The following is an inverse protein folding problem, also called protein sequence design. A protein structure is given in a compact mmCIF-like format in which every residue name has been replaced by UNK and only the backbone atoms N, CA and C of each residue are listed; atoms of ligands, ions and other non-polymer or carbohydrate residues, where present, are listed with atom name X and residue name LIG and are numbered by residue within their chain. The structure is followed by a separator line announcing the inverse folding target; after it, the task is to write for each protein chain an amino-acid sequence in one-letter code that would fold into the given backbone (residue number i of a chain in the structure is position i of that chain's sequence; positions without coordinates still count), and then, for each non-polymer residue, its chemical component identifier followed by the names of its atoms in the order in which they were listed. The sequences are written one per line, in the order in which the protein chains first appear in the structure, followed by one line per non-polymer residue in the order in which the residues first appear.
data_IF_158898594813
#
_entry.id   IF_158898594813
#
_cell.length_a   1.000
_cell.length_b   1.000
_cell.length_c   1.000
_cell.angle_alpha   90.00
_cell.angle_beta   90.00
_cell.angle_gamma   90.00
#
_symmetry.space_group_name_H-M   'P 1'
#
loop_
_entity.id
_entity.type
_entity.pdbx_description
1 polymer ?
#
# COMPACT_ATOMS: atom_id res chain seq x y z
N UNK A 1 13.29 16.94 -13.17
CA UNK A 1 12.49 16.03 -13.35
C UNK A 1 12.22 15.19 -11.94
N UNK A 2 11.81 15.57 -10.76
CA UNK A 2 11.15 15.27 -9.47
C UNK A 2 9.89 16.25 -9.95
N UNK A 3 9.74 17.36 -10.36
CA UNK A 3 8.61 17.76 -10.89
C UNK A 3 7.33 17.43 -12.47
N UNK A 4 8.16 16.09 -12.76
CA UNK A 4 8.17 15.21 -13.95
C UNK A 4 7.53 14.21 -13.74
N UNK A 5 7.56 13.70 -12.00
CA UNK A 5 6.93 12.84 -11.08
C UNK A 5 5.78 12.73 -10.75
N UNK A 6 6.03 14.09 -9.85
CA UNK A 6 5.05 14.36 -8.82
C UNK A 6 3.68 15.78 -9.52
N UNK A 7 2.80 15.80 -8.86
CA UNK A 7 1.42 16.74 -9.61
C UNK A 7 1.64 17.26 -8.27
N UNK A 8 1.19 18.92 -7.77
CA UNK A 8 0.31 19.10 -6.91
C UNK A 8 -0.84 18.66 -6.20
N UNK A 9 -1.58 18.19 -7.44
CA UNK A 9 -3.04 17.87 -6.97
C UNK A 9 -3.81 16.81 -7.86
N UNK A 10 -4.64 16.11 -7.80
CA UNK A 10 -5.92 15.21 -8.96
C UNK A 10 -5.82 16.57 -9.90
N UNK A 11 -5.76 15.87 -11.12
CA UNK A 11 -6.54 16.03 -12.06
C UNK A 11 -8.13 16.39 -11.94
N UNK A 12 -8.34 17.27 -12.64
CA UNK A 12 -10.03 18.29 -12.35
C UNK A 12 -10.97 17.21 -12.96
N UNK A 13 -10.56 16.32 -13.97
CA UNK A 13 -11.72 15.27 -14.80
C UNK A 13 -11.70 14.07 -13.69
N UNK A 14 -10.42 13.50 -13.13
CA UNK A 14 -10.63 12.57 -12.05
C UNK A 14 -10.49 12.81 -10.51
N UNK A 15 -11.18 14.31 -10.10
CA UNK A 15 -11.15 14.67 -9.04
C UNK A 15 -11.86 13.89 -7.95
N UNK A 16 -13.34 13.44 -8.57
CA UNK A 16 -14.09 12.98 -8.00
C UNK A 16 -13.84 11.13 -7.47
N UNK A 17 -12.86 10.71 -8.44
CA UNK A 17 -12.57 9.13 -8.39
C UNK A 17 -11.36 9.15 -7.26
N UNK A 18 -10.11 9.99 -7.72
CA UNK A 18 -9.56 10.00 -6.91
C UNK A 18 -9.19 10.90 -5.20
N UNK A 19 -10.46 11.51 -5.05
CA UNK A 19 -11.16 11.93 -3.58
C UNK A 19 -10.73 10.98 -2.04
N UNK A 20 -10.83 9.57 -2.61
CA UNK A 20 -10.52 8.37 -1.69
C UNK A 20 -9.27 8.57 -1.41
N UNK A 21 -8.10 8.84 -1.76
CA UNK A 21 -6.72 9.24 -1.61
C UNK A 21 -6.13 10.13 -0.95
N UNK A 22 -7.32 11.40 -1.41
CA UNK A 22 -6.65 12.30 -0.65
C UNK A 22 -6.35 12.66 0.80
N UNK A 23 -6.88 11.77 1.83
CA UNK A 23 -6.34 11.81 3.42
C UNK A 23 -4.86 11.04 3.07
N UNK A 24 -4.76 10.39 2.33
CA UNK A 24 -3.67 9.55 2.38
C UNK A 24 -2.15 10.29 1.66
N UNK A 25 -2.32 11.30 1.12
CA UNK A 25 -1.19 12.29 0.81
C UNK A 25 -0.65 12.51 1.64
N UNK A 26 0.73 12.30 1.82
CA UNK A 26 1.47 12.80 2.94
C UNK A 26 2.50 11.47 3.57
N UNK A 27 2.97 12.06 4.63
CA UNK A 27 3.94 11.43 5.06
C UNK A 27 3.65 10.51 6.23
N UNK A 28 4.04 9.38 6.93
CA UNK A 28 3.30 8.48 7.24
C UNK A 28 3.97 7.54 8.31
N UNK A 29 4.49 7.63 9.66
CA UNK A 29 4.96 6.55 10.88
C UNK A 29 4.13 5.69 10.91
N UNK A 30 4.51 3.92 11.32
CA UNK A 30 3.93 2.71 11.11
C UNK A 30 4.86 1.95 12.01
N UNK A 31 3.90 1.28 13.04
CA UNK A 31 4.41 0.07 13.78
C UNK A 31 3.81 -1.02 13.10
N UNK A 32 4.53 -1.57 12.59
CA UNK A 32 4.19 -2.65 11.49
C UNK A 32 4.29 -4.28 12.28
N UNK A 33 2.52 -4.64 12.40
CA UNK A 33 2.89 -6.49 12.46
C UNK A 33 2.54 -7.37 12.08
N UNK A 34 3.61 -7.35 11.57
CA UNK A 34 3.81 -9.18 11.04
C UNK A 34 3.23 -10.58 11.27
N UNK A 35 2.42 -10.89 11.19
CA UNK A 35 1.82 -12.03 11.43
C UNK A 35 2.72 -13.80 11.25
N UNK A 36 3.03 -14.52 12.10
CA UNK A 36 3.89 -15.72 11.09
C UNK A 36 2.79 -16.84 10.63
N UNK A 37 3.34 -17.65 10.25
CA UNK A 37 2.28 -18.96 10.27
C UNK A 37 1.88 -19.61 11.25
N UNK A 38 2.61 -19.63 12.46
CA UNK A 38 2.57 -19.64 14.25
C UNK A 38 1.17 -19.33 14.74
N UNK A 39 1.07 -17.47 14.04
CA UNK A 39 0.17 -16.80 14.48
C UNK A 39 1.40 -15.83 15.99
N UNK A 40 2.84 -15.71 15.70
CA UNK A 40 3.67 -15.22 16.55
C UNK A 40 3.20 -13.54 15.51
N UNK A 41 3.58 -12.95 16.30
CA UNK A 41 3.70 -11.59 16.37
C UNK A 41 4.67 -10.62 16.01
N UNK A 42 5.62 -10.28 15.17
CA UNK A 42 6.71 -9.76 15.46
C UNK A 42 6.47 -7.91 14.77
N UNK A 43 6.48 -7.07 15.36
CA UNK A 43 6.50 -5.70 15.18
C UNK A 43 7.56 -4.82 15.09
N UNK A 44 7.43 -4.31 14.05
CA UNK A 44 8.76 -3.56 13.49
C UNK A 44 8.14 -2.05 13.21
N UNK A 45 9.45 -0.84 12.47
CA UNK A 45 8.50 0.53 12.93
C UNK A 45 9.10 -0.02 10.83
N UNK A 46 8.25 1.19 10.80
CA UNK A 46 8.07 1.50 9.05
C UNK A 46 7.74 2.98 8.73
N UNK A 47 7.91 3.68 7.84
CA UNK A 47 7.27 4.76 7.15
C UNK A 47 6.40 4.34 5.53
N UNK A 48 5.78 5.48 5.25
CA UNK A 48 4.87 5.43 4.17
C UNK A 48 4.63 6.84 3.83
N UNK A 49 4.89 6.84 2.38
CA UNK A 49 4.93 8.13 1.67
C UNK A 49 4.02 8.28 0.41
N UNK A 50 2.78 9.02 0.52
CA UNK A 50 1.81 9.34 -0.73
C UNK A 50 2.06 10.66 -1.04
N UNK A 51 2.00 10.66 -2.74
CA UNK A 51 2.27 11.79 -3.31
C UNK A 51 0.82 11.70 -4.76
N UNK A 52 0.53 12.34 -5.44
CA UNK A 52 -0.08 13.23 -6.57
C UNK A 52 1.38 12.90 -7.70
N UNK A 53 1.34 12.52 -8.62
CA UNK A 53 1.81 11.76 -9.81
C UNK A 53 1.13 11.62 -11.23
N UNK A 54 1.98 11.58 -12.30
CA UNK A 54 1.63 11.51 -13.89
C UNK A 54 0.93 12.98 -14.33
N UNK A 55 0.81 13.84 -13.97
CA UNK A 55 0.05 15.20 -14.25
C UNK A 55 -1.37 15.02 -13.34
N UNK A 56 -1.64 14.01 -12.27
CA UNK A 56 -2.75 14.31 -11.29
C UNK A 56 -3.34 13.36 -11.61
N UNK A 57 -2.98 11.87 -12.68
CA UNK A 57 -3.69 11.13 -13.02
C UNK A 57 -3.40 9.99 -12.12
N UNK A 58 -2.35 9.74 -11.39
CA UNK A 58 -2.49 8.50 -10.38
C UNK A 58 -1.88 9.18 -8.68
N UNK A 59 -1.95 8.14 -8.36
CA UNK A 59 -1.23 8.53 -6.86
C UNK A 59 -0.37 7.45 -6.92
N UNK A 60 1.10 7.85 -6.26
CA UNK A 60 1.99 7.11 -6.31
C UNK A 60 2.52 7.24 -4.44
N UNK A 61 3.13 5.81 -4.05
CA UNK A 61 3.25 5.83 -2.98
C UNK A 61 4.80 4.63 -2.81
N UNK A 62 5.48 5.06 -1.48
CA UNK A 62 6.71 4.70 -1.21
C UNK A 62 6.83 3.83 0.17
N UNK A 63 6.77 2.43 0.49
CA UNK A 63 6.67 2.31 1.63
C UNK A 63 8.47 1.66 2.07
N UNK A 64 8.48 1.83 3.28
CA UNK A 64 10.22 1.78 3.66
C UNK A 64 9.69 1.29 4.91
N UNK A 65 10.21 -0.19 5.27
CA UNK A 65 10.51 -0.65 6.85
C UNK A 65 11.71 -1.71 6.82
N UNK A 66 12.82 -1.96 7.96
CA UNK A 66 12.21 -0.64 8.74
C UNK A 66 12.54 1.16 8.33
N UNK A 67 12.38 1.76 9.41
CA UNK A 67 12.47 2.91 9.04
C UNK A 67 13.49 3.52 8.77
N UNK A 68 13.69 4.57 7.55
CA UNK A 68 14.99 5.58 7.17
C UNK A 68 15.69 5.61 8.03
N UNK A 69 15.15 6.20 9.60
CA UNK A 69 16.36 6.34 10.64
C UNK A 69 16.69 5.06 11.51
N UNK A 70 15.81 4.15 11.87
CA UNK A 70 16.37 2.69 12.43
C UNK A 70 17.45 2.13 11.29
N UNK A 71 17.08 2.09 9.89
CA UNK A 71 17.86 1.42 9.67
C UNK A 71 19.39 2.53 9.25
N UNK A 72 19.78 4.02 9.75
CA UNK A 72 20.47 4.27 9.75
C UNK A 72 21.41 4.38 11.22
N UNK A 73 20.36 4.49 12.03
CA UNK A 73 21.30 3.79 13.60
C UNK A 73 21.46 2.46 13.32
N UNK A 74 21.23 1.30 13.31
CA UNK A 74 21.38 0.22 13.41
C UNK A 74 22.05 -0.87 11.62
N UNK A 75 22.16 0.01 11.02
CA UNK A 75 22.92 -0.67 10.05
C UNK A 75 22.26 -1.88 9.24
N UNK A 76 20.47 -2.06 9.41
CA UNK A 76 19.86 -2.90 9.07
C UNK A 76 19.23 -2.63 7.78
N UNK A 77 19.27 -3.36 6.61
CA UNK A 77 18.37 -3.37 5.12
C UNK A 77 17.08 -3.88 5.51
N UNK A 78 16.38 -3.80 4.51
CA UNK A 78 14.57 -3.86 4.70
C UNK A 78 14.20 -3.55 3.48
N UNK A 79 12.93 -3.61 3.35
CA UNK A 79 11.99 -3.05 2.48
C UNK A 79 12.33 -1.98 1.61
N UNK A 80 12.03 -2.18 0.52
CA UNK A 80 11.77 -0.34 -0.30
C UNK A 80 10.66 -1.24 -1.22
N UNK A 81 10.04 -0.78 -1.05
CA UNK A 81 8.75 -0.89 -2.37
C UNK A 81 7.88 0.33 -2.92
N UNK A 82 7.23 0.41 -3.65
CA UNK A 82 6.31 1.40 -4.24
C UNK A 82 5.13 0.70 -4.93
N UNK A 83 3.90 1.73 -4.85
CA UNK A 83 2.99 1.57 -5.65
C UNK A 83 2.64 2.22 -6.67
N UNK A 84 2.07 2.13 -7.87
CA UNK A 84 1.44 3.43 -8.96
C UNK A 84 -0.27 2.68 -8.62
N UNK A 85 -1.17 4.08 -8.76
CA UNK A 85 -2.45 3.38 -8.97
C UNK A 85 -2.65 4.50 -9.93
N UNK A 86 -4.02 4.10 -10.29
CA UNK A 86 -4.73 5.17 -11.41
C UNK A 86 -6.21 4.45 -11.49
N UNK A 87 -7.30 5.58 -11.98
CA UNK A 87 -8.60 5.06 -12.25
C UNK A 87 -8.71 4.70 -14.00
N UNK A 88 -9.14 3.23 -13.73
CA UNK A 88 -9.77 2.84 -15.34
C UNK A 88 -10.72 3.11 -14.95
N UNK A 89 -11.14 3.65 -16.07
CA UNK A 89 -12.67 4.12 -16.48
C UNK A 89 -13.16 2.81 -17.23
N UNK A 90 -12.53 1.72 -18.36
CA UNK A 90 -13.37 0.90 -18.78
C UNK A 90 -13.51 -0.44 -17.58
N UNK A 91 -12.54 -0.01 -16.80
CA UNK A 91 -12.54 -1.35 -15.20
C UNK A 91 -13.99 -0.98 -14.35
N UNK A 92 -13.87 0.65 -13.99
CA UNK A 92 -14.99 1.64 -13.24
C UNK A 92 -14.27 1.26 -12.03
N UNK A 93 -12.75 1.27 -12.25
CA UNK A 93 -12.12 0.60 -10.56
C UNK A 93 -10.65 1.53 -10.92
N UNK A 94 -9.88 0.85 -9.71
CA UNK A 94 -8.35 1.33 -9.61
C UNK A 94 -7.17 0.32 -10.57
N UNK A 95 -6.61 0.14 -11.20
CA UNK A 95 -5.58 -0.31 -11.53
C UNK A 95 -4.29 0.35 -10.18
N UNK A 96 -3.73 -0.65 -9.58
CA UNK A 96 -2.95 -0.53 -8.84
C UNK A 96 -2.02 -1.84 -8.42
N UNK A 97 -0.29 -1.50 -8.89
CA UNK A 97 1.04 -2.45 -8.91
C UNK A 97 1.93 -1.71 -7.71
N UNK A 98 2.02 -2.89 -7.11
CA UNK A 98 2.84 -2.77 -6.38
C UNK A 98 4.16 -3.72 -6.62
N UNK A 99 5.51 -2.82 -6.57
CA UNK A 99 6.80 -2.87 -6.80
C UNK A 99 7.28 -3.39 -5.54
N UNK A 100 8.27 -4.40 -5.34
CA UNK A 100 9.11 -4.79 -3.71
C UNK A 100 9.99 -5.74 -4.45
N UNK A 101 11.62 -4.34 -5.13
CA UNK A 101 12.45 -4.73 -5.34
C UNK A 101 13.29 -5.56 -4.54
N UNK A 102 13.02 -5.72 -3.32
CA UNK A 102 13.38 -6.62 -1.73
C UNK A 102 13.18 -7.98 -2.54
N UNK A 103 12.09 -8.50 -2.90
CA UNK A 103 11.44 -9.87 -3.10
C UNK A 103 11.61 -9.98 -4.60
N UNK A 104 11.84 -9.22 -5.40
CA UNK A 104 11.52 -9.18 -7.16
C UNK A 104 9.80 -9.31 -7.02
N UNK A 105 9.04 -8.72 -6.11
CA UNK A 105 7.70 -9.29 -6.15
C UNK A 105 6.92 -7.80 -7.12
N UNK A 106 6.50 -8.07 -8.26
CA UNK A 106 5.29 -7.35 -8.85
C UNK A 106 3.84 -8.00 -8.63
N UNK A 107 3.00 -7.05 -8.30
CA UNK A 107 2.06 -7.70 -7.69
C UNK A 107 0.87 -6.49 -8.30
N UNK A 108 -0.22 -7.17 -9.39
CA UNK A 108 -1.00 -6.24 -9.93
C UNK A 108 -2.51 -6.51 -9.29
N UNK A 109 -3.05 -5.60 -8.69
CA UNK A 109 -4.28 -5.08 -7.97
C UNK A 109 -5.31 -4.33 -8.24
N UNK A 110 -6.23 -4.91 -8.59
CA UNK A 110 -7.65 -4.17 -8.98
C UNK A 110 -8.36 -3.52 -7.43
N UNK A 111 -8.48 -2.45 -7.27
CA UNK A 111 -8.74 -1.82 -6.13
C UNK A 111 -9.92 -0.84 -5.93
N UNK A 112 -11.03 -1.43 -5.26
CA UNK A 112 -12.60 -1.21 -5.46
C UNK A 112 -12.44 0.04 -3.93
N UNK A 113 -13.32 1.07 -3.92
CA UNK A 113 -14.02 1.69 -2.73
C UNK A 113 -14.80 0.86 -1.92
N UNK A 114 -14.52 1.32 -0.87
CA UNK A 114 -15.21 0.58 0.19
C UNK A 114 -15.90 1.19 1.18
N UNK A 115 -16.82 1.01 2.26
CA UNK A 115 -17.54 2.11 2.77
C UNK A 115 -16.93 3.15 3.58
N UNK A 116 -15.48 2.56 3.84
CA UNK A 116 -15.01 2.72 5.15
C UNK A 116 -13.11 2.89 4.31
N UNK A 117 -12.85 2.83 3.32
CA UNK A 117 -11.65 3.07 2.78
C UNK A 117 -11.48 2.43 1.21
N UNK A 118 -10.77 1.66 0.60
CA UNK A 118 -10.04 0.83 -0.18
C UNK A 118 -9.95 -0.62 0.36
N UNK A 119 -10.39 -1.72 -0.71
CA UNK A 119 -10.00 -2.84 -1.22
C UNK A 119 -8.91 -2.72 -2.60
N UNK A 120 -7.58 -3.64 -2.21
CA UNK A 120 -7.12 -4.04 -3.45
C UNK A 120 -7.12 -5.62 -3.18
N UNK A 121 -8.04 -6.42 -4.45
CA UNK A 121 -7.34 -7.50 -4.43
C UNK A 121 -6.65 -7.94 -5.57
N UNK A 122 -5.90 -9.20 -5.34
CA UNK A 122 -5.00 -9.22 -6.42
C UNK A 122 -4.32 -11.19 -6.45
N UNK A 123 -3.13 -10.97 -7.08
CA UNK A 123 -2.73 -13.03 -7.21
C UNK A 123 -1.10 -12.57 -6.78
N UNK A 124 -0.83 -13.43 -6.08
CA UNK A 124 0.52 -13.25 -5.94
C UNK A 124 1.43 -14.25 -6.07
N UNK A 125 2.01 -15.13 -7.07
CA UNK A 125 3.00 -16.26 -7.70
C UNK A 125 3.69 -16.06 -7.20
N UNK A 126 4.06 -17.44 -6.49
CA UNK A 126 5.53 -17.26 -5.70
C UNK A 126 6.77 -18.31 -6.27
N UNK A 127 6.40 -18.85 -7.56
CA UNK A 127 6.30 -20.17 -8.22
C UNK A 127 5.80 -21.87 -7.57
N UNK A 128 4.77 -21.46 -7.11
CA UNK A 128 4.40 -22.64 -6.25
C UNK A 128 2.96 -22.11 -6.83
N UNK A 129 2.05 -21.38 -7.74
CA UNK A 129 1.03 -21.17 -8.20
C UNK A 129 0.41 -19.55 -7.49
N UNK A 130 -0.40 -18.86 -8.40
CA UNK A 130 -0.94 -17.85 -7.61
C UNK A 130 -1.64 -18.21 -6.70
N UNK A 131 -1.54 -16.90 -5.74
CA UNK A 131 -2.08 -16.93 -4.06
C UNK A 131 -3.36 -16.29 -3.99
N UNK A 132 -4.41 -16.10 -4.23
CA UNK A 132 -5.22 -15.08 -3.85
C UNK A 132 -4.23 -13.79 -2.57
N UNK A 133 -4.21 -12.88 -3.17
CA UNK A 133 -3.89 -11.38 -2.19
C UNK A 133 -5.25 -10.24 -1.93
N UNK A 134 -5.05 -9.90 -0.78
CA UNK A 134 -5.86 -8.60 -0.08
C UNK A 134 -5.31 -7.27 0.56
N UNK A 135 -5.34 -6.28 0.00
CA UNK A 135 -4.99 -5.30 1.13
C UNK A 135 -5.79 -4.48 0.94
N UNK A 136 -6.43 -3.95 2.46
CA UNK A 136 -7.53 -3.24 2.68
C UNK A 136 -6.57 -1.97 3.57
N UNK A 137 -7.37 -0.73 3.12
CA UNK A 137 -7.55 0.62 3.99
C UNK A 137 -8.52 0.88 4.09
N UNK A 138 -8.78 1.19 5.50
CA UNK A 138 -9.78 1.08 6.12
C UNK A 138 -9.46 2.37 7.21
N UNK A 139 -10.75 3.06 8.07
CA UNK A 139 -10.52 4.14 9.14
C UNK A 139 -9.93 5.74 8.18
N UNK A 140 -9.92 6.12 6.50
CA UNK A 140 -8.90 6.72 6.29
C UNK A 140 -9.26 8.31 6.85
N UNK A 141 -8.47 8.65 7.89
CA UNK A 141 -8.53 10.24 8.08
C UNK A 141 -7.08 11.01 8.12
N UNK A 142 -7.32 12.18 8.51
CA UNK A 142 -5.99 13.14 8.51
C UNK A 142 -5.13 13.03 9.06
N UNK A 143 -5.64 12.41 10.37
CA UNK A 143 -4.11 11.86 11.41
C UNK A 143 -3.85 10.25 11.14
N UNK A 144 -4.59 9.57 10.85
CA UNK A 144 -4.38 8.17 10.69
C UNK A 144 -5.17 7.31 9.78
N UNK A 145 -5.05 6.05 9.67
CA UNK A 145 -5.41 5.41 8.60
C UNK A 145 -5.33 3.73 9.38
N UNK A 146 -5.59 3.06 8.65
CA UNK A 146 -5.39 1.44 8.85
C UNK A 146 -5.12 0.74 7.87
N UNK A 147 -4.00 -0.31 7.81
CA UNK A 147 -4.20 -1.22 6.59
C UNK A 147 -3.92 -2.47 7.10
N UNK A 148 -4.02 -3.78 6.18
CA UNK A 148 -3.87 -5.23 6.25
C UNK A 148 -3.82 -5.82 4.98
N UNK A 149 -3.10 -6.43 4.85
CA UNK A 149 -2.47 -7.02 4.19
C UNK A 149 -2.90 -8.73 4.36
N UNK A 150 -3.94 -9.46 3.88
CA UNK A 150 -4.32 -10.97 3.85
C UNK A 150 -3.78 -11.85 2.51
N UNK A 151 -3.78 -13.14 2.76
CA UNK A 151 -3.24 -13.91 1.86
C UNK A 151 -3.89 -15.38 1.72
N UNK A 152 -4.28 -15.64 0.78
CA UNK A 152 -5.38 -16.88 0.88
C UNK A 152 -4.83 -18.27 1.49
N UNK A 153 -5.33 -18.89 2.25
CA UNK A 153 -4.81 -20.09 2.65
C UNK A 153 -4.76 -20.78 1.48
N UNK A 154 -3.31 -22.27 1.96
CA UNK A 154 -4.48 -23.24 1.18
C UNK A 154 -5.38 -24.01 0.92
N UNK A 155 -5.38 -24.89 -0.08
CA UNK A 155 -6.70 -25.31 -0.02
C UNK A 155 -8.36 -24.61 0.19
N UNK A 156 -8.31 -22.86 -0.02
CA UNK A 156 -9.33 -22.18 -0.02
C UNK A 156 -10.09 -22.10 1.18
N UNK A 157 -9.29 -22.85 2.06
CA UNK A 157 -9.62 -22.57 3.32
C UNK A 157 -10.08 -20.99 4.03
N UNK A 158 -9.87 -19.70 3.19
CA UNK A 158 -10.18 -18.50 3.71
C UNK A 158 -8.91 -17.54 3.16
N UNK A 159 -8.76 -16.63 4.24
CA UNK A 159 -7.92 -15.38 3.96
C UNK A 159 -7.08 -15.57 5.52
N UNK A 160 -6.24 -15.26 5.74
CA UNK A 160 -5.30 -15.23 6.69
C UNK A 160 -4.47 -13.74 6.53
N UNK A 161 -4.23 -12.98 7.94
CA UNK A 161 -3.72 -11.76 7.97
C UNK A 161 -2.22 -12.23 7.68
N UNK A 162 -1.28 -11.52 7.00
CA UNK A 162 -0.13 -11.19 7.23
C UNK A 162 0.61 -10.33 7.65
N UNK A 163 0.10 -9.36 7.63
CA UNK A 163 0.75 -8.08 7.75
C UNK A 163 -0.79 -6.99 8.54
N UNK A 164 -0.57 -5.93 9.83
CA UNK A 164 -1.34 -5.05 10.10
C UNK A 164 -0.33 -4.03 10.26
N UNK A 165 -1.48 -2.23 10.54
CA UNK A 165 -1.05 -1.01 11.02
C UNK A 165 -1.79 -0.07 11.20
N UNK A 166 -1.77 0.65 12.14
CA UNK A 166 -2.11 1.99 11.65
C UNK A 166 -0.79 2.72 11.84
N UNK A 167 -1.19 3.70 10.74
CA UNK A 167 -0.61 4.38 10.15
C UNK A 167 -0.85 6.01 11.00
N UNK A 168 0.07 6.59 11.35
CA UNK A 168 0.53 8.30 12.00
C UNK A 168 0.65 9.06 11.09
N UNK A 169 0.34 10.22 10.87
CA UNK A 169 0.69 11.31 10.20
C UNK A 169 2.03 11.78 10.85
N UNK A 170 2.94 11.82 9.63
CA UNK A 170 4.52 12.81 10.42
C UNK A 170 4.32 14.28 10.24
N UNK A 171 4.05 15.22 11.18
CA UNK A 171 4.26 16.60 11.37
C UNK A 171 5.22 17.12 10.51
#
# INVERSE_FOLDING_TARGET
MQDVLFAPGPRDDLADHLALFAPLIGSWSLEVDDIGPDGTVHTRDGEWHFGWALDGRAVVDVWISPSRSTRAAEGVDGEWGMTVRFYDPDLGAFRSTWHGPGRGWVIPFVGRPTADGLRLDGELDRGSGPVPVRWTFSELGAESFRWQAEEGEPGGAGMRVRQRFRARRQR
#
